data_IF_755174069624
#
_entry.id   IF_755174069624
#
_cell.length_a   1.000
_cell.length_b   1.000
_cell.length_c   1.000
_cell.angle_alpha   90.00
_cell.angle_beta   90.00
_cell.angle_gamma   90.00
#
_symmetry.space_group_name_H-M   'P 1'
#
loop_
_entity.id
_entity.type
_entity.pdbx_description
1 polymer ?
#
# COMPACT_ATOMS: atom_id res chain seq x y z
N UNK A 1 -9.39 23.43 -19.81
CA UNK A 1 -9.28 23.39 -18.24
C UNK A 1 -8.86 22.06 -17.52
N UNK A 2 -7.85 22.06 -16.92
CA UNK A 2 -7.13 21.40 -16.40
C UNK A 2 -7.56 20.98 -14.40
N UNK A 3 -8.28 19.97 -14.67
CA UNK A 3 -8.47 20.01 -13.00
C UNK A 3 -7.77 19.01 -12.71
N UNK A 4 -6.57 19.93 -12.25
CA UNK A 4 -5.85 19.23 -11.15
C UNK A 4 -6.12 19.13 -9.25
N UNK A 5 -6.96 17.89 -9.67
CA UNK A 5 -7.68 17.00 -8.93
C UNK A 5 -6.54 16.01 -8.12
N UNK A 6 -5.44 16.20 -7.34
CA UNK A 6 -5.04 15.38 -7.13
C UNK A 6 -5.37 13.98 -6.12
N UNK A 7 -5.20 12.78 -5.94
CA UNK A 7 -5.97 11.92 -5.02
C UNK A 7 -6.25 12.47 -3.87
N UNK A 8 -7.00 12.31 -3.93
CA UNK A 8 -7.88 12.68 -2.45
C UNK A 8 -7.68 11.44 -1.37
N UNK A 9 -7.26 11.70 -0.04
CA UNK A 9 -7.26 10.45 1.27
C UNK A 9 -8.37 10.98 1.83
N UNK A 10 -8.86 10.21 1.77
CA UNK A 10 -9.99 9.88 3.08
C UNK A 10 -9.78 9.36 3.86
N UNK A 11 -9.36 10.12 5.22
CA UNK A 11 -9.14 9.54 5.99
C UNK A 11 -10.02 8.99 7.00
N UNK A 12 -11.18 9.22 6.78
CA UNK A 12 -12.58 8.51 7.52
C UNK A 12 -13.15 7.35 6.68
N UNK A 13 -12.37 7.01 5.68
CA UNK A 13 -12.36 5.47 4.60
C UNK A 13 -12.19 4.44 5.64
N UNK A 14 -13.32 3.48 5.78
CA UNK A 14 -12.74 2.36 5.98
C UNK A 14 -12.67 1.12 4.89
N UNK A 15 -11.33 1.10 3.90
CA UNK A 15 -11.60 0.48 3.38
C UNK A 15 -11.68 -1.04 2.93
N UNK A 16 -12.17 -1.61 1.94
CA UNK A 16 -11.92 -2.93 2.19
C UNK A 16 -10.71 -3.80 2.04
N UNK A 17 -9.94 -3.98 2.32
CA UNK A 17 -8.63 -4.70 1.78
C UNK A 17 -8.61 -5.60 1.35
N UNK A 18 -7.82 -6.00 0.24
CA UNK A 18 -8.01 -7.48 -0.85
C UNK A 18 -6.47 -7.90 -0.96
N UNK A 19 -6.60 -9.17 -0.76
CA UNK A 19 -4.97 -9.14 -1.05
C UNK A 19 -4.62 -9.23 -2.72
N UNK A 20 -3.58 -8.69 -2.77
CA UNK A 20 -2.83 -8.68 -4.26
C UNK A 20 -2.03 -9.91 -4.84
N UNK A 21 -1.43 -10.31 -3.88
CA UNK A 21 -1.05 -11.64 -3.86
C UNK A 21 1.07 -11.34 -4.18
N UNK A 22 1.64 -10.07 -3.96
CA UNK A 22 2.56 -9.34 -4.22
C UNK A 22 3.38 -9.05 -2.78
N UNK A 23 4.48 -9.62 -2.31
CA UNK A 23 5.08 -9.57 -1.36
C UNK A 23 4.90 -8.04 -0.72
N UNK A 24 5.69 -7.31 -1.64
CA UNK A 24 6.20 -5.66 -1.22
C UNK A 24 4.94 -4.45 -1.54
N UNK A 25 3.37 -5.48 -2.10
CA UNK A 25 2.34 -4.13 -2.05
C UNK A 25 1.00 -5.04 -1.70
N UNK A 26 1.24 -6.11 -0.79
CA UNK A 26 0.08 -7.31 -0.13
C UNK A 26 -1.34 -6.94 -0.74
N UNK A 27 -1.70 -5.05 -0.23
CA UNK A 27 -3.19 -5.38 -0.17
C UNK A 27 -2.90 -3.77 -1.05
N UNK A 28 -4.56 -4.29 -1.94
CA UNK A 28 -5.13 -3.08 -2.75
C UNK A 28 -6.69 -2.81 -2.00
N UNK A 29 -7.69 -2.25 -2.12
CA UNK A 29 -8.79 -1.41 -2.16
C UNK A 29 -9.29 -0.10 -3.05
N UNK A 30 -10.83 -1.01 -3.80
CA UNK A 30 -11.03 0.50 -4.32
C UNK A 30 -12.23 1.58 -3.19
N UNK A 31 -12.02 2.38 -3.81
CA UNK A 31 -12.49 3.57 -2.31
C UNK A 31 -12.87 4.96 -3.31
N UNK A 32 -14.19 4.84 -3.21
CA UNK A 32 -14.75 6.27 -3.71
C UNK A 32 -14.47 6.49 -5.37
N UNK A 33 -14.37 5.38 -6.00
CA UNK A 33 -13.75 4.93 -7.31
C UNK A 33 -12.16 4.94 -7.85
N UNK A 34 -11.57 5.26 -7.09
CA UNK A 34 -10.21 5.42 -6.66
C UNK A 34 -9.13 4.25 -6.22
N UNK A 35 -8.07 3.89 -6.77
CA UNK A 35 -7.44 2.44 -6.32
C UNK A 35 -6.52 2.53 -5.62
N UNK A 36 -6.46 1.92 -4.38
CA UNK A 36 -5.53 2.50 -2.73
C UNK A 36 -4.96 0.94 -3.00
N UNK A 37 -3.49 1.42 -2.65
CA UNK A 37 -2.44 -0.01 -2.53
C UNK A 37 -1.45 0.57 -1.57
N UNK A 38 -0.98 -0.29 -0.58
CA UNK A 38 -0.18 -0.37 0.26
C UNK A 38 0.87 -0.87 -0.09
N UNK A 39 1.90 -0.33 -0.28
CA UNK A 39 3.40 -1.09 0.21
C UNK A 39 3.77 -1.31 1.70
N UNK A 40 4.05 -2.07 1.90
CA UNK A 40 4.60 -2.93 3.05
C UNK A 40 6.21 -2.37 3.52
N UNK A 41 6.92 -1.59 4.15
CA UNK A 41 7.76 -0.63 4.00
C UNK A 41 9.09 -2.05 4.83
N UNK A 42 9.65 -2.02 4.51
CA UNK A 42 10.93 -2.74 5.43
C UNK A 42 11.89 -1.26 6.12
N UNK A 43 12.26 -1.94 7.58
CA UNK A 43 12.21 -0.95 8.80
C UNK A 43 11.77 -0.47 9.37
N UNK A 44 10.76 -1.02 10.33
CA UNK A 44 10.30 -0.62 10.93
C UNK A 44 10.38 -1.26 11.85
N UNK A 45 10.85 -0.14 13.41
CA UNK A 45 9.85 1.28 13.97
C UNK A 45 10.35 2.11 13.30
N UNK A 46 12.05 1.85 12.53
CA UNK A 46 12.58 3.27 11.51
C UNK A 46 11.83 3.75 10.43
N UNK A 47 10.95 3.26 10.29
CA UNK A 47 10.16 3.83 9.26
C UNK A 47 8.57 3.25 9.46
N UNK A 48 7.36 4.59 9.04
CA UNK A 48 5.90 3.66 9.05
C UNK A 48 5.77 2.36 8.39
N UNK A 49 5.32 1.90 8.83
CA UNK A 49 5.10 0.25 8.19
C UNK A 49 4.27 0.15 7.15
N UNK A 50 3.78 1.18 6.09
CA UNK A 50 3.12 0.84 5.19
C UNK A 50 3.45 2.60 4.34
N UNK A 51 3.06 2.42 3.24
CA UNK A 51 3.19 3.60 2.32
C UNK A 51 1.89 3.35 1.54
N UNK A 52 0.79 4.47 1.40
CA UNK A 52 -0.57 4.37 0.98
C UNK A 52 -0.08 5.27 -0.81
N UNK A 53 -0.38 4.08 -1.66
CA UNK A 53 -0.60 4.99 -3.01
C UNK A 53 -1.69 4.77 -3.20
N UNK A 54 -2.15 5.97 -4.03
CA UNK A 54 -3.40 6.26 -4.91
C UNK A 54 -3.77 6.62 -5.77
N UNK A 55 -4.11 5.99 -7.01
CA UNK A 55 -4.09 6.08 -8.16
C UNK A 55 -2.64 5.53 -8.84
N UNK A 56 -1.61 5.12 -8.47
CA UNK A 56 -0.08 5.62 -8.25
C UNK A 56 0.91 6.14 -8.15
N UNK A 57 0.11 7.02 -7.59
CA UNK A 57 0.87 7.94 -6.81
C UNK A 57 1.17 7.95 -5.13
N UNK A 58 2.18 8.28 -4.55
CA UNK A 58 2.35 8.10 -2.88
C UNK A 58 1.52 9.07 -2.40
N UNK A 59 0.87 8.58 -1.42
CA UNK A 59 -0.06 9.99 -0.86
C UNK A 59 0.28 10.14 0.87
N UNK A 60 0.55 8.93 1.34
CA UNK A 60 0.54 8.48 3.15
C UNK A 60 1.30 7.44 3.33
N UNK A 61 2.41 7.97 4.63
CA UNK A 61 2.53 7.18 5.43
C UNK A 61 1.85 6.83 6.48
N UNK A 62 1.78 5.66 6.47
CA UNK A 62 0.87 4.80 7.73
C UNK A 62 1.44 3.91 8.66
N UNK A 63 1.19 4.15 9.92
CA UNK A 63 1.74 2.70 11.11
C UNK A 63 0.20 2.33 11.69
N UNK A 64 0.00 1.15 11.32
CA UNK A 64 -0.85 0.47 11.99
C UNK A 64 -1.74 -0.05 13.32
N UNK A 65 -2.63 1.09 14.12
CA UNK A 65 -2.92 1.15 15.57
C UNK A 65 -4.48 1.06 15.26
N UNK A 66 -4.91 -0.33 16.02
CA UNK A 66 -6.52 -0.41 16.24
C UNK A 66 -7.04 1.03 17.52
N UNK A 67 -6.43 1.11 18.00
CA UNK A 67 -6.75 2.50 19.07
C UNK A 67 -6.94 3.66 18.27
N UNK A 68 -6.16 3.77 17.05
CA UNK A 68 -6.43 5.34 16.72
C UNK A 68 -7.69 6.03 15.73
N UNK A 69 -8.01 7.03 16.55
CA UNK A 69 -9.11 7.49 15.89
C UNK A 69 -9.68 7.99 14.19
N UNK A 70 -8.94 7.85 13.63
CA UNK A 70 -9.01 7.55 12.42
C UNK A 70 -9.20 6.48 11.61
N UNK A 71 -10.60 5.89 11.16
CA UNK A 71 -11.02 4.51 10.90
C UNK A 71 -10.10 4.42 9.72
N UNK A 72 -9.21 4.65 9.22
CA UNK A 72 -8.28 4.06 7.99
C UNK A 72 -7.08 3.34 8.49
N UNK A 73 -6.62 4.35 9.63
CA UNK A 73 -5.42 4.00 10.48
C UNK A 73 -6.25 2.46 11.28
N UNK A 74 -7.23 2.59 11.52
CA UNK A 74 -7.69 1.58 12.51
C UNK A 74 -7.42 0.32 12.04
N UNK A 75 -8.12 0.38 10.88
CA UNK A 75 -8.43 -0.94 9.89
C UNK A 75 -6.99 -1.56 9.62
N UNK A 76 -6.14 -0.71 9.12
CA UNK A 76 -4.49 -1.53 8.97
C UNK A 76 -4.38 -2.55 10.06
N UNK A 77 -4.75 -2.59 11.34
CA UNK A 77 -3.88 -3.37 12.69
C UNK A 77 -5.12 -4.63 12.18
N UNK A 78 -5.90 -5.00 11.52
CA UNK A 78 -6.51 -6.09 10.95
C UNK A 78 -5.67 -6.61 9.76
N UNK A 79 -4.71 -6.16 9.72
CA UNK A 79 -4.41 -6.61 8.31
C UNK A 79 -3.26 -7.47 8.79
N UNK A 80 -2.84 -8.41 8.24
CA UNK A 80 -1.65 -9.60 8.11
C UNK A 80 -1.29 -9.89 7.33
N UNK A 81 -0.29 -8.97 6.53
CA UNK A 81 0.85 -8.99 4.94
C UNK A 81 1.56 -10.73 5.06
N UNK A 82 2.41 -10.82 6.47
CA UNK A 82 3.22 -12.01 6.77
C UNK A 82 1.94 -13.45 6.91
N UNK A 83 0.47 -13.47 7.03
CA UNK A 83 -0.01 -14.58 7.33
C UNK A 83 0.48 -15.57 6.12
N UNK A 84 0.72 -16.91 5.52
CA UNK A 84 0.59 -17.90 5.21
C UNK A 84 -0.75 -18.33 4.79
N UNK A 85 -0.81 -18.93 5.71
CA UNK A 85 -2.75 -19.18 6.01
C UNK A 85 -3.80 -18.36 6.03
N UNK A 86 -3.41 -16.96 5.54
CA UNK A 86 -4.72 -16.10 5.75
C UNK A 86 -6.14 -16.51 5.24
N UNK A 87 -7.39 -16.14 5.56
CA UNK A 87 -8.37 -16.72 4.81
C UNK A 87 -9.09 -14.81 4.55
N UNK A 88 -7.96 -14.26 4.12
CA UNK A 88 -8.45 -12.53 3.50
C UNK A 88 -8.77 -12.91 2.14
N UNK A 89 -9.76 -12.08 1.93
CA UNK A 89 -10.34 -12.30 0.05
C UNK A 89 -8.91 -11.65 -0.79
N UNK A 90 -8.61 -12.34 -2.16
CA UNK A 90 -8.03 -12.03 -2.93
C UNK A 90 -8.45 -11.05 -3.93
N UNK A 91 -8.44 -10.06 -4.44
CA UNK A 91 -7.95 -9.44 -5.91
C UNK A 91 -8.17 -10.80 -7.11
N UNK A 92 -8.58 -9.87 -8.17
CA UNK A 92 -8.49 -10.74 -9.33
C UNK A 92 -7.36 -10.80 -10.04
N UNK A 93 -6.61 -11.58 -10.23
CA UNK A 93 -4.93 -11.87 -10.67
C UNK A 93 -4.76 -11.01 -11.35
N UNK A 94 -5.44 -10.58 -12.72
CA UNK A 94 -5.14 -9.62 -14.15
C UNK A 94 -4.94 -8.42 -13.00
N UNK A 95 -6.43 -8.23 -12.95
CA UNK A 95 -6.35 -6.72 -12.03
C UNK A 95 -5.14 -6.62 -10.83
N UNK A 96 -5.27 -7.35 -9.95
CA UNK A 96 -3.79 -7.57 -9.11
C UNK A 96 -2.49 -6.60 -9.65
N UNK A 97 -2.33 -7.53 -11.22
CA UNK A 97 -1.29 -6.88 -12.10
C UNK A 97 -0.94 -6.01 -12.21
N UNK A 98 -2.13 -5.51 -12.59
CA UNK A 98 -2.09 -4.08 -13.45
C UNK A 98 -2.28 -3.28 -12.24
N UNK A 99 -2.57 -3.43 -10.99
CA UNK A 99 -2.51 -2.39 -9.92
C UNK A 99 -0.73 -2.33 -9.32
N UNK A 100 -0.43 -3.55 -9.13
CA UNK A 100 1.00 -3.50 -8.56
C UNK A 100 1.77 -2.88 -9.88
N UNK A 101 2.06 -3.40 -11.26
CA UNK A 101 2.90 -2.89 -12.10
C UNK A 101 2.58 -1.37 -12.16
N UNK A 102 1.55 -0.33 -11.66
CA UNK A 102 1.49 0.67 -11.44
C UNK A 102 2.71 1.72 -10.40
N UNK A 103 2.55 0.95 -9.05
CA UNK A 103 3.66 1.37 -8.56
C UNK A 103 4.65 0.45 -7.87
N UNK A 104 5.07 -0.59 -8.95
CA UNK A 104 5.88 -1.58 -8.80
C UNK A 104 7.67 -0.82 -8.67
N UNK A 105 7.47 0.43 -9.59
CA UNK A 105 9.03 1.43 -9.13
C UNK A 105 9.17 1.83 -7.60
N UNK A 106 8.33 1.71 -7.19
CA UNK A 106 8.37 2.16 -5.62
C UNK A 106 8.93 1.53 -4.54
N UNK A 107 9.11 0.39 -4.89
CA UNK A 107 9.31 -1.03 -4.01
C UNK A 107 9.92 -1.00 -3.10
N UNK A 108 11.35 0.46 -3.30
CA UNK A 108 12.05 0.89 -2.27
C UNK A 108 11.39 2.31 -1.64
N UNK A 109 11.73 2.02 -0.02
CA UNK A 109 11.19 3.14 0.45
C UNK A 109 11.85 4.11 0.22
N UNK A 110 11.60 5.77 0.17
CA UNK A 110 12.20 7.06 -0.37
C UNK A 110 11.90 7.17 -2.08
N UNK A 111 11.76 5.78 -2.72
CA UNK A 111 11.78 6.25 -4.38
C UNK A 111 10.94 7.15 -4.76
N UNK A 112 9.68 7.12 -4.17
CA UNK A 112 8.54 8.42 -4.26
C UNK A 112 9.33 9.64 -4.43
N UNK A 113 10.40 10.00 -3.91
CA UNK A 113 10.98 11.38 -3.66
C UNK A 113 12.14 11.34 -4.86
N UNK A 114 12.55 9.86 -5.53
CA UNK A 114 13.42 9.72 -6.68
C UNK A 114 14.91 9.44 -5.98
N UNK A 115 15.00 9.52 -4.09
CA UNK A 115 16.18 9.25 -3.54
C UNK A 115 15.78 7.72 -2.49
N UNK A 116 15.52 6.35 -3.07
CA UNK A 116 15.74 5.37 -2.26
C UNK A 116 16.22 5.42 -1.01
N UNK A 117 15.58 5.32 0.36
CA UNK A 117 16.69 5.05 1.72
C UNK A 117 17.67 4.08 1.20
N UNK A 118 19.06 4.41 1.21
CA UNK A 118 20.31 3.63 1.46
C UNK A 118 20.22 2.06 2.38
N UNK A 119 19.68 2.61 3.07
CA UNK A 119 19.63 1.15 4.71
C UNK A 119 18.17 0.45 4.35
N UNK A 120 17.13 1.02 3.30
CA UNK A 120 15.99 -0.15 3.40
C UNK A 120 15.94 -0.08 1.81
N UNK A 121 16.82 0.36 1.08
CA UNK A 121 16.62 -0.43 -0.27
C UNK A 121 17.39 -1.19 -0.65
N UNK A 122 17.01 -2.60 -1.47
CA UNK A 122 16.95 -3.47 -1.92
C UNK A 122 17.20 -4.00 -3.36
N UNK A 123 17.49 -4.62 -3.75
CA UNK A 123 17.32 -5.41 -5.26
C UNK A 123 16.27 -6.04 -5.12
N UNK A 124 14.76 -5.47 -4.85
CA UNK A 124 13.85 -5.67 -4.75
C UNK A 124 12.60 -5.79 -6.22
N UNK A 125 12.62 -7.05 -6.37
CA UNK A 125 11.47 -7.10 -7.54
C UNK A 125 9.69 -6.70 -7.02
N UNK A 126 9.52 -5.10 -7.25
CA UNK A 126 8.35 -4.71 -6.80
C UNK A 126 7.22 -5.80 -7.76
N UNK A 127 7.31 -6.97 -8.37
CA UNK A 127 6.64 -7.66 -8.62
C UNK A 127 6.54 -8.86 -8.19
N UNK A 128 7.49 -9.40 -6.83
CA UNK A 128 7.75 -10.45 -6.23
C UNK A 128 6.13 -11.20 -5.60
N UNK A 129 5.88 -12.42 -6.11
CA UNK A 129 4.87 -12.95 -5.36
C UNK A 129 5.24 -13.69 -3.75
N UNK A 130 4.12 -13.60 -3.45
CA UNK A 130 3.79 -14.59 -1.98
C UNK A 130 4.19 -16.02 -2.26
#
# INVERSE_FOLDING_TARGET
MVTADGPVLDTAASPRWLRTGYRHFPYAAQQAGQWWVLRLNHGFPEHDMYTLFIDGHAVADATADAGHPLPLVAGLASLAPDAEDSTEPTLDVELAEDLVRAVSSYVNYGSEEGEPCDFCSGDYDGMARC
#
